data_IF_034672696456
#
_entry.id   IF_034672696456
#
_cell.length_a   1.000
_cell.length_b   1.000
_cell.length_c   1.000
_cell.angle_alpha   90.00
_cell.angle_beta   90.00
_cell.angle_gamma   90.00
#
_symmetry.space_group_name_H-M   'P 1'
#
loop_
_entity.id
_entity.type
_entity.pdbx_description
1 polymer ?
#
# COMPACT_ATOMS: atom_id res chain seq x y z
N UNK A 1 11.74 22.31 3.49
CA UNK A 1 11.80 21.91 2.16
C UNK A 1 13.05 20.79 2.65
N UNK A 2 14.05 21.06 3.27
CA UNK A 2 14.66 19.59 3.48
C UNK A 2 14.54 18.76 3.87
N UNK A 3 13.32 19.11 5.15
CA UNK A 3 12.54 17.52 5.35
C UNK A 3 11.67 16.53 4.53
N UNK A 4 11.29 17.65 3.66
CA UNK A 4 10.49 16.70 2.68
C UNK A 4 11.43 15.72 1.56
N UNK A 5 12.59 16.36 1.15
CA UNK A 5 13.74 15.92 0.29
C UNK A 5 14.41 14.72 0.69
N UNK A 6 14.71 14.81 2.36
CA UNK A 6 14.81 13.86 3.40
C UNK A 6 13.84 12.23 3.46
N UNK A 7 12.46 13.06 3.59
CA UNK A 7 11.75 12.08 3.16
C UNK A 7 11.57 11.10 1.87
N UNK A 8 11.06 11.95 0.77
CA UNK A 8 11.49 11.18 -0.72
C UNK A 8 12.05 10.64 -0.30
N UNK A 9 14.03 10.92 -0.02
CA UNK A 9 15.20 10.29 -0.43
C UNK A 9 14.77 8.66 0.61
N UNK A 10 14.57 8.60 1.61
CA UNK A 10 14.07 7.42 2.16
C UNK A 10 12.92 7.02 1.77
N UNK A 11 11.68 6.89 1.25
CA UNK A 11 10.77 6.24 0.72
C UNK A 11 11.71 5.94 -1.00
N UNK A 12 12.22 6.77 -1.84
CA UNK A 12 13.10 5.94 -3.12
C UNK A 12 14.06 5.34 -2.68
N UNK A 13 14.82 5.02 -1.69
CA UNK A 13 15.65 4.12 -1.45
C UNK A 13 15.11 2.76 -0.60
N UNK A 14 13.92 2.92 -0.17
CA UNK A 14 13.32 1.85 0.03
C UNK A 14 12.50 1.10 -0.91
N UNK A 15 12.26 1.18 -1.93
CA UNK A 15 11.91 1.01 -3.17
C UNK A 15 13.17 0.39 -4.00
N UNK A 16 14.39 1.11 -4.10
CA UNK A 16 15.21 0.78 -4.93
C UNK A 16 15.76 -0.30 -3.90
N UNK A 17 15.91 -0.36 -3.08
CA UNK A 17 16.15 -1.64 -2.17
C UNK A 17 15.35 -2.88 -2.28
N UNK A 18 14.07 -2.83 -2.26
CA UNK A 18 13.15 -3.85 -2.73
C UNK A 18 13.12 -4.41 -4.40
N UNK A 19 13.11 -3.32 -4.89
CA UNK A 19 13.25 -3.29 -6.29
C UNK A 19 14.84 -4.91 -6.53
N UNK A 20 15.75 -3.77 -6.45
CA UNK A 20 17.41 -4.75 -6.42
C UNK A 20 17.39 -5.99 -5.80
N UNK A 21 16.66 -6.16 -3.95
CA UNK A 21 16.35 -7.58 -3.82
C UNK A 21 15.41 -8.68 -4.66
N UNK A 22 14.33 -7.99 -5.11
CA UNK A 22 13.76 -8.78 -6.16
C UNK A 22 14.30 -9.78 -7.32
N UNK A 23 15.47 -9.00 -7.72
CA UNK A 23 16.36 -9.42 -8.97
C UNK A 23 17.08 -10.83 -8.43
N UNK A 24 16.89 -10.87 -7.35
CA UNK A 24 18.09 -12.35 -6.47
C UNK A 24 17.13 -13.09 -5.99
N UNK A 25 16.38 -12.21 -5.12
CA UNK A 25 15.32 -13.04 -4.13
C UNK A 25 13.96 -12.84 -4.08
N UNK A 26 13.23 -13.09 -4.87
CA UNK A 26 12.24 -12.98 -5.17
C UNK A 26 10.77 -12.91 -4.07
N UNK A 27 11.23 -14.11 -3.50
CA UNK A 27 10.65 -14.39 -2.04
C UNK A 27 10.74 -13.36 -0.96
N UNK A 28 12.06 -12.99 -0.73
CA UNK A 28 11.98 -12.40 0.10
C UNK A 28 12.08 -10.50 -0.02
N UNK A 29 12.30 -10.37 -1.77
CA UNK A 29 11.46 -9.17 -1.91
C UNK A 29 10.30 -8.73 -1.85
N UNK A 30 9.40 -9.70 -1.51
CA UNK A 30 7.73 -9.91 -1.55
C UNK A 30 7.64 -9.72 0.03
N UNK A 31 8.59 -10.63 0.58
CA UNK A 31 8.07 -10.11 2.31
C UNK A 31 8.55 -8.88 2.97
N UNK A 32 9.57 -8.22 1.98
CA UNK A 32 10.08 -7.25 2.33
C UNK A 32 9.27 -6.08 1.78
N UNK A 33 8.75 -6.12 0.49
CA UNK A 33 7.31 -5.32 0.42
C UNK A 33 6.31 -5.32 0.64
N UNK A 34 5.63 -6.44 0.96
CA UNK A 34 4.50 -7.35 2.31
C UNK A 34 4.61 -6.03 3.28
N UNK A 35 5.71 -5.51 3.89
CA UNK A 35 6.31 -5.01 5.36
C UNK A 35 5.23 -3.35 4.88
N UNK A 36 4.27 -3.01 5.84
CA UNK A 36 3.89 -1.83 5.93
C UNK A 36 4.68 -0.42 6.32
N UNK A 37 5.95 -1.02 5.79
CA UNK A 37 6.84 -0.09 5.81
C UNK A 37 6.92 1.94 5.60
N UNK A 38 5.74 1.82 4.45
CA UNK A 38 5.38 3.03 4.29
C UNK A 38 4.79 3.87 4.91
N UNK A 39 3.75 2.91 5.79
CA UNK A 39 2.62 3.44 6.61
C UNK A 39 3.51 3.61 8.05
N UNK A 40 3.98 2.42 8.41
CA UNK A 40 4.75 2.77 9.86
C UNK A 40 5.80 3.98 9.82
N UNK A 41 6.34 4.29 8.73
CA UNK A 41 7.15 5.89 8.40
C UNK A 41 6.27 7.05 8.31
N UNK A 42 4.86 6.69 7.79
CA UNK A 42 3.70 7.57 8.38
C UNK A 42 3.58 8.01 9.53
N UNK A 43 3.33 6.93 10.26
CA UNK A 43 2.67 7.19 11.31
C UNK A 43 3.82 8.05 12.38
N UNK A 44 5.17 6.95 11.94
CA UNK A 44 6.26 7.99 12.99
C UNK A 44 6.27 9.46 12.65
N UNK A 45 6.02 9.91 11.38
CA UNK A 45 6.67 11.34 11.05
C UNK A 45 5.15 12.14 11.39
N UNK A 46 3.83 11.78 11.33
CA UNK A 46 2.41 11.98 11.80
C UNK A 46 3.04 12.33 13.55
N UNK A 47 3.24 10.96 14.38
CA UNK A 47 3.14 11.32 15.48
C UNK A 47 4.01 12.33 16.19
N UNK A 48 5.45 12.34 15.25
CA UNK A 48 6.65 13.32 15.72
C UNK A 48 6.12 14.75 15.34
N UNK A 49 5.20 15.15 14.55
CA UNK A 49 4.92 16.19 14.05
C UNK A 49 3.28 16.80 15.19
N UNK A 50 2.50 16.17 15.24
CA UNK A 50 1.21 16.03 16.51
C UNK A 50 1.23 15.10 17.23
N UNK A 51 1.85 14.12 18.62
CA UNK A 51 1.45 14.00 18.96
C UNK A 51 -0.47 13.16 19.94
N UNK A 52 -1.26 12.73 19.00
CA UNK A 52 -2.35 12.47 19.26
C UNK A 52 -2.85 10.99 19.29
N UNK A 53 -3.02 10.48 19.92
CA UNK A 53 -3.46 8.96 20.10
C UNK A 53 -4.88 8.86 19.41
N UNK A 54 -5.91 9.62 19.13
CA UNK A 54 -7.03 9.24 18.82
C UNK A 54 -6.68 9.49 17.12
N UNK A 55 -6.52 10.45 17.04
CA UNK A 55 -6.11 10.72 15.39
C UNK A 55 -5.14 9.44 14.86
N UNK A 56 -4.40 9.16 15.74
CA UNK A 56 -3.29 7.67 15.73
C UNK A 56 -4.43 6.76 14.85
N UNK A 57 -5.18 6.32 16.08
CA UNK A 57 -5.97 5.14 16.14
C UNK A 57 -6.95 4.96 14.85
N UNK A 58 -7.25 6.42 14.77
CA UNK A 58 -8.30 6.65 13.62
C UNK A 58 -7.32 5.89 11.99
N UNK A 59 -6.11 6.95 12.24
CA UNK A 59 -5.30 6.28 10.91
C UNK A 59 -4.71 5.10 10.60
N UNK A 60 -4.11 4.03 11.89
CA UNK A 60 -4.30 3.03 11.92
C UNK A 60 -5.24 2.45 11.74
N UNK A 61 -6.45 2.19 11.74
CA UNK A 61 -7.73 1.55 11.43
C UNK A 61 -7.94 2.10 9.89
N UNK A 62 -8.11 2.91 9.85
CA UNK A 62 -8.43 3.25 8.45
C UNK A 62 -7.86 2.65 7.24
N UNK A 63 -6.03 2.57 7.89
CA UNK A 63 -5.34 1.85 7.02
C UNK A 63 -5.36 0.66 6.91
N UNK A 64 -6.00 -0.19 8.19
CA UNK A 64 -6.10 -1.62 7.86
C UNK A 64 -7.76 -1.77 6.71
N UNK A 65 -8.30 -1.51 7.35
CA UNK A 65 -9.47 -1.37 6.08
C UNK A 65 -9.29 -0.96 4.69
N UNK A 66 -8.39 0.23 4.32
CA UNK A 66 -7.87 0.13 3.01
C UNK A 66 -6.94 -0.81 2.02
N UNK A 67 -6.34 -1.56 3.26
CA UNK A 67 -5.57 -2.84 2.95
C UNK A 67 -5.89 -3.64 2.06
N UNK A 68 -7.61 -4.21 2.54
CA UNK A 68 -8.20 -5.20 2.21
C UNK A 68 -8.55 -4.86 0.96
N UNK A 69 -9.03 -4.11 0.17
CA UNK A 69 -9.50 -4.14 -1.26
C UNK A 69 -8.14 -3.78 -2.04
N UNK A 70 -7.11 -3.90 -1.84
CA UNK A 70 -5.94 -3.97 -2.69
C UNK A 70 -5.71 -5.46 -2.64
N UNK A 71 -5.79 -5.85 -1.54
CA UNK A 71 -5.00 -7.51 -1.68
C UNK A 71 -5.90 -8.27 -2.40
N UNK A 72 -6.54 -8.29 -3.68
CA UNK A 72 -7.68 -9.14 -4.55
C UNK A 72 -6.50 -8.90 -5.50
N UNK A 73 -5.73 -7.68 -6.06
CA UNK A 73 -5.25 -7.38 -6.95
C UNK A 73 -3.14 -8.23 -6.74
N UNK A 74 -3.06 -8.73 -6.04
CA UNK A 74 -2.01 -9.59 -5.61
C UNK A 74 -2.23 -11.00 -6.14
N UNK A 75 -3.88 -11.31 -6.33
CA UNK A 75 -4.27 -12.56 -6.91
C UNK A 75 -4.58 -12.34 -8.04
N UNK A 76 -5.17 -10.73 -8.53
CA UNK A 76 -5.25 -11.12 -10.23
C UNK A 76 -4.13 -11.09 -11.08
N UNK A 77 -3.12 -10.08 -10.45
CA UNK A 77 -2.31 -10.04 -11.16
C UNK A 77 -1.44 -11.37 -11.73
N UNK A 78 -1.13 -12.21 -10.86
CA UNK A 78 -0.07 -13.40 -11.24
C UNK A 78 -1.02 -14.31 -12.03
N UNK A 79 -2.70 -14.61 -11.93
CA UNK A 79 -3.60 -15.30 -12.41
C UNK A 79 -3.11 -14.62 -13.93
N UNK A 80 -3.67 -13.52 -14.59
CA UNK A 80 -3.58 -12.92 -15.76
C UNK A 80 -2.22 -13.29 -16.35
N UNK A 81 -1.37 -13.13 -15.54
CA UNK A 81 0.55 -13.61 -16.14
C UNK A 81 0.05 -14.74 -16.99
N UNK A 82 -0.28 -15.50 -15.48
CA UNK A 82 0.08 -17.21 -15.95
C UNK A 82 -1.29 -17.30 -17.23
N UNK A 83 -1.88 -16.67 -17.40
CA UNK A 83 -2.71 -16.72 -18.54
C UNK A 83 -2.11 -16.48 -19.78
N UNK A 84 -1.08 -15.62 -19.60
CA UNK A 84 -0.09 -15.39 -20.94
C UNK A 84 -0.38 -13.62 -21.32
N UNK A 85 -1.35 -13.00 -20.56
CA UNK A 85 -2.07 -11.59 -20.48
C UNK A 85 -0.72 -10.83 -20.11
N UNK A 86 -0.27 -9.98 -21.28
CA UNK A 86 0.85 -9.03 -21.37
C UNK A 86 1.14 -8.24 -19.92
N UNK A 87 2.17 -8.33 -19.56
CA UNK A 87 2.07 -7.69 -17.83
C UNK A 87 1.60 -5.93 -17.93
N UNK A 88 1.75 -4.94 -18.49
CA UNK A 88 1.17 -3.84 -18.20
C UNK A 88 -0.61 -3.66 -18.80
N UNK A 89 -0.87 -4.49 -19.24
CA UNK A 89 -2.79 -4.80 -19.34
C UNK A 89 -3.02 -5.43 -17.81
N UNK A 90 -2.57 -6.67 -17.61
CA UNK A 90 -2.42 -7.25 -15.95
C UNK A 90 -2.01 -6.16 -15.26
N UNK A 91 -1.15 -5.29 -15.09
CA UNK A 91 -1.09 -4.19 -14.52
C UNK A 91 -2.38 -3.10 -14.06
N UNK A 92 -2.88 -2.81 -15.39
CA UNK A 92 -3.73 -1.65 -15.36
C UNK A 92 -5.22 -2.40 -14.52
N UNK A 93 -4.97 -3.53 -15.14
CA UNK A 93 -6.62 -4.37 -14.65
C UNK A 93 -6.18 -4.24 -13.29
N UNK A 94 -5.61 -4.49 -12.77
CA UNK A 94 -5.70 -5.20 -11.20
C UNK A 94 -5.43 -3.38 -10.36
N UNK A 95 -4.88 -2.45 -10.77
CA UNK A 95 -5.24 -0.93 -10.71
C UNK A 95 -6.86 -0.66 -10.93
N UNK A 96 -7.62 -1.03 -11.87
CA UNK A 96 -8.48 -0.39 -11.64
C UNK A 96 -10.15 -1.18 -11.29
N UNK A 97 -9.26 -2.46 -10.49
CA UNK A 97 -9.90 -3.59 -9.76
C UNK A 97 -9.68 -2.51 -8.48
N UNK A 98 -8.57 -2.46 -8.00
CA UNK A 98 -8.19 -2.20 -6.33
C UNK A 98 -9.42 -0.22 -6.36
N UNK A 99 -9.27 0.69 -7.72
CA UNK A 99 -9.49 1.30 -7.64
C UNK A 99 -11.46 1.40 -7.51
N UNK A 100 -11.93 0.27 -7.75
CA UNK A 100 -13.42 0.08 -7.90
C UNK A 100 -13.52 -0.29 -6.27
N UNK A 101 -12.84 -1.14 -6.01
CA UNK A 101 -12.88 -1.69 -4.57
C UNK A 101 -12.94 -0.57 -3.81
N UNK A 102 -11.73 0.45 -4.13
CA UNK A 102 -11.92 1.18 -2.67
C UNK A 102 -12.83 2.55 -2.58
N UNK A 103 -13.90 2.30 -3.92
CA UNK A 103 -14.50 3.21 -4.29
C UNK A 103 -15.49 2.50 -3.69
N UNK A 104 -16.00 1.06 -3.82
CA UNK A 104 -16.90 0.30 -3.16
C UNK A 104 -16.72 0.64 -1.48
N UNK A 105 -15.99 0.24 -1.13
CA UNK A 105 -15.81 0.06 0.51
C UNK A 105 -15.58 1.62 1.19
N UNK A 106 -15.40 2.79 0.15
CA UNK A 106 -15.70 4.24 1.03
C UNK A 106 -17.32 4.42 1.14
N UNK A 107 -18.01 3.66 -0.08
CA UNK A 107 -19.83 4.08 -0.48
C UNK A 107 -20.37 2.84 0.93
N UNK A 108 -19.84 1.81 1.22
CA UNK A 108 -20.41 0.40 2.10
C UNK A 108 -19.64 0.85 3.84
N UNK A 109 -18.81 1.28 3.64
CA UNK A 109 -18.07 1.10 5.00
C UNK A 109 -18.82 2.13 6.11
N UNK A 110 -19.33 3.31 5.76
CA UNK A 110 -19.90 4.20 6.72
C UNK A 110 -21.46 3.65 7.07
N UNK A 111 -21.31 2.73 6.18
CA UNK A 111 -23.15 1.61 6.29
C UNK A 111 -22.88 1.18 7.08
N UNK A 112 -21.77 0.55 7.85
CA UNK A 112 -21.52 -1.05 8.56
C UNK A 112 -20.50 0.42 9.88
N UNK A 113 -21.05 1.42 9.91
CA UNK A 113 -20.48 2.26 11.59
C UNK A 113 -18.64 2.06 10.94
N UNK A 114 -18.27 1.86 9.63
CA UNK A 114 -17.00 2.21 9.50
C UNK A 114 -16.23 3.85 9.22
N UNK A 115 -15.59 4.06 10.43
CA UNK A 115 -14.57 5.69 10.35
C UNK A 115 -13.22 5.13 9.22
N UNK A 116 -13.97 5.23 8.09
CA UNK A 116 -12.85 5.39 6.61
C UNK A 116 -12.53 7.40 6.62
#
# INVERSE_FOLDING_TARGET
>A
MWSLVAKALLAGTMIAAIAELGKKLPAMAALVASLPLVSVLGMIFLWSARPDAENMAVHAQATFWYVLPSLPMFLLIPMLLRSGVHFWIALALGCVLTVGLYLLMMQIGPKFGLRL
#
